data_IF_579257133305
#
_entry.id   IF_579257133305
#
_cell.length_a   1.000
_cell.length_b   1.000
_cell.length_c   1.000
_cell.angle_alpha   90.00
_cell.angle_beta   90.00
_cell.angle_gamma   90.00
#
_symmetry.space_group_name_H-M   'P 1'
#
loop_
_entity.id
_entity.type
_entity.pdbx_description
1 polymer ?
#
# COMPACT_ATOMS: atom_id res chain seq x y z
N UNK A 1 -18.52 70.19 -55.47
CA UNK A 1 -18.76 70.06 -53.89
C UNK A 1 -18.88 68.91 -52.95
N UNK A 2 -18.53 68.64 -52.20
CA UNK A 2 -18.47 67.09 -51.71
C UNK A 2 -16.73 66.34 -52.22
N UNK A 3 -16.06 65.98 -51.96
CA UNK A 3 -15.57 65.36 -50.39
C UNK A 3 -16.39 64.22 -50.03
N UNK A 4 -15.85 63.02 -50.85
CA UNK A 4 -15.14 62.04 -49.87
C UNK A 4 -14.79 60.95 -50.18
N UNK A 5 -13.42 60.53 -49.98
CA UNK A 5 -12.21 59.54 -50.34
C UNK A 5 -12.84 58.73 -48.82
N UNK A 6 -13.18 57.28 -48.53
CA UNK A 6 -12.98 56.75 -47.54
C UNK A 6 -12.75 55.18 -47.54
N UNK A 7 -11.20 54.11 -47.44
CA UNK A 7 -11.62 53.34 -47.22
C UNK A 7 -12.49 51.97 -47.70
N UNK A 8 -12.21 51.29 -48.99
CA UNK A 8 -12.40 49.49 -48.69
C UNK A 8 -11.84 48.86 -47.67
N UNK A 9 -12.14 48.77 -46.40
CA UNK A 9 -11.52 47.67 -45.92
C UNK A 9 -12.97 47.44 -44.57
N UNK A 10 -13.92 46.20 -45.25
CA UNK A 10 -14.74 45.52 -44.42
C UNK A 10 -14.91 43.94 -44.85
N UNK A 11 -13.79 43.45 -44.86
CA UNK A 11 -13.46 42.27 -45.10
C UNK A 11 -12.88 41.56 -43.92
N UNK A 12 -13.00 40.24 -43.47
CA UNK A 12 -12.88 39.56 -42.36
C UNK A 12 -13.04 40.05 -40.50
N UNK A 13 -14.11 40.25 -40.71
CA UNK A 13 -14.21 40.54 -39.21
C UNK A 13 -15.65 40.27 -38.67
N UNK A 14 -16.63 39.30 -39.05
CA UNK A 14 -17.45 38.29 -38.83
C UNK A 14 -17.76 36.90 -39.03
N UNK A 15 -16.25 36.08 -38.44
CA UNK A 15 -16.03 35.30 -38.47
C UNK A 15 -15.68 35.31 -36.80
N UNK A 16 -16.54 35.78 -35.73
CA UNK A 16 -16.45 35.43 -34.50
C UNK A 16 -16.81 33.91 -34.01
N UNK A 17 -16.08 33.48 -34.18
CA UNK A 17 -15.74 31.75 -33.91
C UNK A 17 -16.31 31.85 -32.61
N UNK A 18 -17.97 31.32 -32.92
CA UNK A 18 -18.58 30.57 -32.16
C UNK A 18 -17.79 28.85 -31.86
N UNK A 19 -17.11 28.75 -31.30
CA UNK A 19 -16.67 27.96 -30.27
C UNK A 19 -17.55 27.68 -29.47
N UNK A 20 -18.65 27.05 -29.48
CA UNK A 20 -19.82 26.73 -28.54
C UNK A 20 -19.11 25.96 -27.43
N UNK A 21 -18.73 25.78 -26.39
CA UNK A 21 -18.69 25.05 -25.21
C UNK A 21 -19.66 24.05 -24.85
N UNK A 22 -19.84 23.63 -25.94
CA UNK A 22 -20.73 21.81 -25.98
C UNK A 22 -20.34 21.02 -24.88
N UNK A 23 -19.93 21.62 -23.50
CA UNK A 23 -19.01 20.57 -22.91
C UNK A 23 -19.68 20.78 -21.35
N UNK A 24 -20.85 20.73 -20.98
CA UNK A 24 -21.09 20.36 -19.81
C UNK A 24 -22.70 20.48 -19.85
N UNK A 25 -23.43 21.47 -20.71
CA UNK A 25 -25.04 21.80 -20.24
C UNK A 25 -26.09 20.38 -21.43
N UNK A 26 -25.24 19.40 -21.84
CA UNK A 26 -26.08 17.98 -22.49
C UNK A 26 -25.64 16.70 -21.83
N UNK A 27 -24.26 16.58 -20.89
CA UNK A 27 -24.08 15.23 -20.47
C UNK A 27 -25.05 14.83 -19.90
N UNK A 28 -25.67 13.66 -19.68
CA UNK A 28 -26.44 12.80 -18.74
C UNK A 28 -25.21 12.27 -17.80
N UNK A 29 -25.70 11.98 -16.52
CA UNK A 29 -25.18 11.17 -15.18
C UNK A 29 -25.11 9.57 -15.74
N UNK A 30 -23.96 9.27 -16.10
CA UNK A 30 -23.44 7.71 -16.07
C UNK A 30 -24.93 7.13 -14.94
N UNK A 31 -25.13 5.71 -15.50
CA UNK A 31 -26.29 5.53 -14.74
C UNK A 31 -25.75 4.52 -13.43
N UNK A 32 -26.69 4.56 -12.36
CA UNK A 32 -26.25 3.58 -10.76
C UNK A 32 -25.18 2.43 -11.08
N UNK A 33 -24.37 2.47 -10.65
CA UNK A 33 -23.43 1.29 -10.09
C UNK A 33 -23.89 -0.01 -10.18
N UNK A 34 -24.02 -0.78 -10.85
CA UNK A 34 -24.44 -2.15 -10.95
C UNK A 34 -23.98 -3.25 -10.25
N UNK A 35 -22.48 -3.33 -10.27
CA UNK A 35 -21.12 -3.63 -9.96
C UNK A 35 -20.23 -2.91 -9.89
N UNK A 36 -19.51 -2.97 -8.45
CA UNK A 36 -18.49 -2.06 -8.49
C UNK A 36 -17.38 -3.39 -7.76
N UNK A 37 -15.94 -3.71 -8.36
CA UNK A 37 -14.38 -4.30 -7.86
C UNK A 37 -13.65 -3.40 -7.69
N UNK A 38 -13.15 -3.77 -6.97
CA UNK A 38 -11.85 -2.87 -6.53
C UNK A 38 -10.58 -3.93 -6.12
N UNK A 39 -9.25 -3.95 -7.10
CA UNK A 39 -8.05 -5.06 -6.88
C UNK A 39 -7.13 -3.61 -6.16
N UNK A 40 -6.62 -4.06 -4.60
CA UNK A 40 -5.79 -2.81 -4.09
C UNK A 40 -4.61 -4.11 -4.14
N UNK A 41 -3.53 -3.02 -4.75
CA UNK A 41 -1.89 -3.57 -4.78
C UNK A 41 -1.00 -2.77 -3.52
N UNK A 42 -0.03 -3.00 -3.00
CA UNK A 42 0.68 -2.75 -2.46
C UNK A 42 1.55 -1.78 -2.60
N UNK A 43 1.44 -0.52 -2.22
CA UNK A 43 2.28 0.85 -2.95
C UNK A 43 1.59 1.51 -3.75
N UNK A 44 0.81 2.01 -2.86
CA UNK A 44 -0.56 3.30 -2.89
C UNK A 44 -1.08 2.85 -4.94
N UNK A 45 -2.11 1.89 -5.28
CA UNK A 45 -2.18 1.82 -6.51
C UNK A 45 -3.34 0.69 -6.37
N UNK A 46 -4.88 1.07 -6.84
CA UNK A 46 -5.53 0.25 -7.37
C UNK A 46 -6.10 -0.08 -8.77
N UNK A 47 -6.43 -0.91 -8.96
CA UNK A 47 -6.95 -0.97 -9.91
C UNK A 47 -9.08 -0.96 -9.52
N UNK A 48 -9.72 0.10 -10.11
CA UNK A 48 -11.30 -0.01 -9.80
C UNK A 48 -11.97 0.14 -11.23
N UNK A 49 -13.08 -1.06 -10.86
CA UNK A 49 -13.85 -1.23 -12.19
C UNK A 49 -15.69 -1.19 -11.68
N UNK A 50 -16.12 -0.34 -12.72
CA UNK A 50 -17.39 0.04 -12.10
C UNK A 50 -18.41 -0.35 -13.57
N UNK A 51 -19.71 -1.22 -13.33
CA UNK A 51 -20.35 -1.31 -14.55
C UNK A 51 -21.69 -0.68 -13.69
N UNK A 52 -22.02 0.20 -14.91
CA UNK A 52 -23.20 0.91 -15.20
C UNK A 52 -24.01 0.73 -16.69
N UNK A 53 -25.51 1.43 -16.32
CA UNK A 53 -26.01 0.91 -17.38
C UNK A 53 -26.10 2.29 -17.93
N UNK A 54 -25.59 2.36 -19.20
CA UNK A 54 -26.04 3.72 -20.22
C UNK A 54 -27.41 3.54 -21.06
N UNK A 55 -27.60 4.78 -20.88
CA UNK A 55 -29.32 4.91 -21.98
C UNK A 55 -28.44 5.63 -23.34
N UNK A 56 -28.16 5.11 -23.95
CA UNK A 56 -27.16 5.49 -25.38
C UNK A 56 -28.31 5.85 -26.47
N UNK A 57 -28.18 6.55 -27.28
CA UNK A 57 -28.58 7.62 -28.68
C UNK A 57 -28.45 6.91 -29.25
N UNK A 58 -28.71 7.07 -30.40
CA UNK A 58 -28.21 6.92 -31.89
C UNK A 58 -27.71 8.77 -32.33
N UNK A 59 -26.28 8.08 -32.53
CA UNK A 59 -25.48 10.20 -33.06
C UNK A 59 -24.50 10.36 -31.87
N UNK A 60 -24.04 11.59 -32.05
CA UNK A 60 -23.41 11.99 -30.83
C UNK A 60 -23.82 12.83 -29.54
N UNK A 61 -23.13 12.12 -28.00
CA UNK A 61 -23.68 12.34 -26.84
C UNK A 61 -23.09 12.38 -25.57
N UNK A 62 -23.00 13.21 -24.82
CA UNK A 62 -21.86 13.37 -23.59
C UNK A 62 -22.68 12.46 -22.18
N UNK A 63 -22.13 12.18 -21.34
CA UNK A 63 -22.23 11.14 -20.13
C UNK A 63 -21.27 12.02 -19.00
N UNK A 64 -20.89 11.99 -17.85
CA UNK A 64 -20.86 12.60 -16.78
C UNK A 64 -20.62 11.47 -15.91
N UNK A 65 -19.64 11.29 -15.15
CA UNK A 65 -19.68 10.19 -13.92
C UNK A 65 -18.73 11.02 -13.14
N UNK A 66 -19.74 11.52 -11.63
CA UNK A 66 -19.11 11.95 -10.62
C UNK A 66 -18.88 11.18 -9.42
N UNK A 67 -17.85 11.55 -8.81
CA UNK A 67 -17.44 10.81 -7.39
C UNK A 67 -16.29 9.73 -7.82
N UNK A 68 -15.85 9.59 -8.85
CA UNK A 68 -14.64 8.86 -8.56
C UNK A 68 -13.58 9.60 -8.43
N UNK A 69 -12.37 8.62 -8.03
CA UNK A 69 -11.30 9.06 -6.80
C UNK A 69 -10.60 10.58 -7.56
N UNK A 70 -10.30 11.15 -6.37
CA UNK A 70 -9.52 12.53 -7.15
C UNK A 70 -8.01 12.25 -7.33
N UNK A 71 -7.75 10.92 -7.09
CA UNK A 71 -6.50 10.48 -7.26
C UNK A 71 -6.65 9.32 -8.38
N UNK A 72 -7.09 8.85 -9.32
CA UNK A 72 -7.50 8.45 -10.54
C UNK A 72 -6.45 9.10 -11.35
N UNK A 73 -5.77 7.69 -12.21
CA UNK A 73 -4.80 8.09 -13.36
C UNK A 73 -5.52 8.44 -14.49
N UNK A 74 -6.04 9.56 -15.54
CA UNK A 74 -6.75 10.00 -16.33
C UNK A 74 -6.60 8.73 -17.57
N UNK A 75 -4.83 8.41 -17.99
CA UNK A 75 -4.92 7.87 -18.79
C UNK A 75 -4.92 6.84 -18.58
N UNK A 76 -5.13 5.51 -17.78
CA UNK A 76 -5.75 4.51 -17.61
C UNK A 76 -7.43 4.28 -17.89
N UNK A 77 -8.49 5.19 -17.72
CA UNK A 77 -9.42 4.97 -17.80
C UNK A 77 -10.29 4.14 -19.33
N UNK A 78 -10.71 3.57 -18.92
CA UNK A 78 -11.24 2.78 -20.35
C UNK A 78 -12.46 2.36 -20.25
N UNK A 79 -13.31 2.67 -21.10
CA UNK A 79 -15.05 3.12 -21.25
C UNK A 79 -14.90 1.90 -22.19
N UNK A 80 -15.76 0.61 -21.81
CA UNK A 80 -16.13 -0.19 -22.62
C UNK A 80 -17.97 -0.67 -22.81
N UNK A 81 -18.10 -1.40 -23.57
CA UNK A 81 -19.48 -2.00 -24.23
C UNK A 81 -19.69 -3.67 -24.36
N UNK A 82 -20.41 -4.31 -24.19
CA UNK A 82 -20.50 -5.66 -24.53
C UNK A 82 -20.43 -5.65 -25.87
N UNK A 83 -19.61 -7.09 -26.49
CA UNK A 83 -19.86 -6.81 -28.30
C UNK A 83 -21.05 -7.04 -29.24
N UNK A 84 -20.67 -6.33 -29.70
CA UNK A 84 -22.15 -5.72 -30.79
C UNK A 84 -22.59 -4.62 -30.59
N UNK A 85 -22.40 -4.27 -29.42
CA UNK A 85 -22.81 -2.27 -29.12
C UNK A 85 -21.57 -1.38 -30.00
N UNK A 86 -22.55 -0.85 -31.16
CA UNK A 86 -21.65 0.23 -32.21
C UNK A 86 -21.28 1.49 -31.09
N UNK A 87 -20.12 1.61 -30.93
CA UNK A 87 -19.80 3.18 -30.54
C UNK A 87 -18.81 3.46 -30.43
N UNK A 88 -18.43 4.72 -31.01
CA UNK A 88 -16.90 5.40 -30.87
C UNK A 88 -16.14 7.00 -29.57
N UNK A 89 -15.72 6.91 -28.77
CA UNK A 89 -15.35 6.97 -28.11
C UNK A 89 -14.91 8.46 -28.62
N UNK A 90 -14.63 9.53 -28.45
CA UNK A 90 -14.74 10.60 -29.22
C UNK A 90 -13.61 11.71 -28.58
N UNK A 91 -14.24 11.90 -27.06
CA UNK A 91 -13.76 12.72 -26.16
C UNK A 91 -13.85 12.26 -24.72
N UNK A 92 -12.35 12.13 -23.86
CA UNK A 92 -12.32 12.39 -22.55
C UNK A 92 -12.05 13.45 -21.72
N UNK A 93 -12.74 14.06 -20.33
CA UNK A 93 -11.82 14.80 -19.81
C UNK A 93 -12.05 14.37 -18.52
N UNK A 94 -10.86 14.48 -17.51
CA UNK A 94 -11.19 14.26 -15.75
C UNK A 94 -11.43 16.01 -15.90
N UNK A 95 -11.54 16.33 -14.74
CA UNK A 95 -11.81 17.48 -13.67
C UNK A 95 -11.94 17.30 -12.47
N UNK A 96 -10.41 17.74 -12.05
CA UNK A 96 -9.87 17.42 -10.96
C UNK A 96 -9.70 18.74 -10.00
N UNK A 97 -10.07 19.96 -10.65
CA UNK A 97 -10.40 21.63 -9.75
C UNK A 97 -11.50 21.46 -9.02
N UNK A 98 -11.42 21.04 -7.84
CA UNK A 98 -12.14 21.10 -6.74
C UNK A 98 -12.62 21.85 -5.72
N UNK A 99 -13.76 22.65 -5.43
CA UNK A 99 -13.74 23.82 -4.36
C UNK A 99 -13.31 23.84 -3.47
N UNK A 100 -12.51 24.62 -3.43
CA UNK A 100 -11.84 25.35 -1.75
C UNK A 100 -11.86 26.88 -1.78
N UNK A 101 -11.79 27.08 -0.66
CA UNK A 101 -11.87 28.69 -0.23
C UNK A 101 -11.13 29.28 -1.44
N UNK A 102 -9.55 29.39 -1.69
CA UNK A 102 -9.32 29.87 -2.20
C UNK A 102 -9.28 29.78 -3.67
N UNK A 103 -9.94 28.57 -4.40
CA UNK A 103 -10.02 28.81 -5.63
C UNK A 103 -11.33 29.15 -6.03
N UNK A 104 -12.00 29.35 -5.43
CA UNK A 104 -13.44 29.87 -4.91
C UNK A 104 -13.18 31.32 -5.09
N UNK A 105 -12.43 31.91 -4.62
CA UNK A 105 -11.80 33.65 -4.60
C UNK A 105 -11.07 33.68 -5.55
N UNK A 106 -9.61 32.76 -6.36
CA UNK A 106 -9.11 32.81 -8.18
C UNK A 106 -10.31 33.01 -8.76
N UNK A 107 -11.72 32.84 -9.11
CA UNK A 107 -12.76 32.74 -9.98
C UNK A 107 -13.07 34.23 -9.97
N UNK A 108 -13.03 34.96 -8.77
CA UNK A 108 -13.28 36.38 -8.72
C UNK A 108 -12.45 37.44 -8.43
N UNK A 109 -11.36 36.71 -8.99
CA UNK A 109 -10.13 37.75 -9.38
C UNK A 109 -10.42 38.76 -10.40
N UNK A 110 -10.81 40.42 -9.98
CA UNK A 110 -11.11 41.42 -10.98
C UNK A 110 -12.55 41.57 -11.01
N UNK A 111 -13.40 40.70 -9.86
CA UNK A 111 -14.94 40.80 -9.99
C UNK A 111 -15.33 41.09 -8.68
N UNK A 112 -16.77 41.92 -8.90
CA UNK A 112 -17.02 42.51 -7.40
C UNK A 112 -17.69 41.23 -6.71
N UNK A 113 -17.09 41.59 -5.39
CA UNK A 113 -18.03 40.70 -4.19
C UNK A 113 -18.40 41.37 -2.98
N UNK A 114 -19.24 40.89 -1.83
CA UNK A 114 -19.57 41.20 -0.42
C UNK A 114 -18.25 41.14 0.45
N UNK A 115 -18.10 42.18 1.16
CA UNK A 115 -17.42 42.14 2.49
C UNK A 115 -18.57 41.88 3.66
N UNK A 116 -18.32 41.55 4.96
CA UNK A 116 -19.29 41.66 6.32
C UNK A 116 -18.68 41.74 7.10
N UNK A 117 -18.39 42.77 7.73
CA UNK A 117 -18.23 43.31 8.65
C UNK A 117 -18.76 43.18 9.91
N UNK A 118 -18.29 42.89 11.41
CA UNK A 118 -19.31 43.06 12.50
C UNK A 118 -18.67 44.61 13.38
N UNK A 119 -19.40 45.55 13.19
CA UNK A 119 -18.55 46.51 13.95
C UNK A 119 -18.90 46.29 15.52
N UNK A 120 -18.54 48.11 15.81
CA UNK A 120 -18.80 47.34 17.90
C UNK A 120 -19.95 47.08 18.50
N UNK A 121 -21.00 47.79 17.88
CA UNK A 121 -22.18 47.47 18.26
C UNK A 121 -23.05 45.84 18.05
N UNK A 122 -22.07 45.52 17.09
CA UNK A 122 -22.90 43.92 16.95
C UNK A 122 -23.95 43.97 15.60
N UNK A 123 -23.86 45.04 15.23
CA UNK A 123 -24.77 45.46 14.37
C UNK A 123 -23.72 44.88 12.88
N UNK A 124 -23.88 44.01 11.46
CA UNK A 124 -23.38 43.61 10.22
C UNK A 124 -23.50 45.36 9.08
N UNK A 125 -22.06 45.27 9.01
CA UNK A 125 -22.23 46.14 8.19
C UNK A 125 -21.62 45.34 6.39
N UNK A 126 -22.17 45.74 4.75
CA UNK A 126 -21.95 44.99 4.20
C UNK A 126 -21.38 45.53 2.78
N UNK A 127 -20.13 45.84 2.56
CA UNK A 127 -19.56 46.71 1.04
C UNK A 127 -19.34 46.12 0.36
N UNK A 128 -19.37 46.89 -1.28
CA UNK A 128 -18.91 45.83 -2.24
C UNK A 128 -17.83 46.29 -2.13
N UNK A 129 -16.61 45.37 -2.80
CA UNK A 129 -15.15 45.07 -3.05
C UNK A 129 -14.97 44.81 -4.08
N UNK A 130 -13.89 44.76 -4.78
CA UNK A 130 -13.39 44.36 -6.29
C UNK A 130 -12.04 42.79 -5.23
N UNK A 131 -12.27 42.27 -6.03
CA UNK A 131 -10.97 40.91 -5.68
C UNK A 131 -10.02 41.81 -5.76
N UNK A 132 -8.55 41.45 -5.85
CA UNK A 132 -7.49 41.70 -6.32
C UNK A 132 -6.43 40.44 -6.81
N UNK A 133 -6.45 39.60 -5.37
CA UNK A 133 -5.63 38.80 -5.24
C UNK A 133 -6.30 37.64 -3.95
N UNK A 134 -5.82 36.56 -3.98
CA UNK A 134 -5.87 35.80 -3.23
C UNK A 134 -4.21 35.02 -2.76
N UNK A 135 -3.24 35.07 -3.41
CA UNK A 135 -2.16 34.60 -3.17
C UNK A 135 -1.35 35.61 -1.85
N UNK A 136 -0.99 34.78 -1.09
CA UNK A 136 -0.27 35.18 0.01
C UNK A 136 -1.33 35.95 0.91
N UNK A 137 -2.90 36.51 0.88
CA UNK A 137 -3.58 36.78 1.42
C UNK A 137 -4.42 37.55 0.71
N UNK A 138 -5.78 38.15 1.17
CA UNK A 138 -6.43 38.67 0.65
C UNK A 138 -6.43 40.31 0.19
N UNK A 139 -6.34 40.58 -1.50
CA UNK A 139 -6.33 42.15 -1.56
C UNK A 139 -7.34 42.08 -2.12
N UNK A 140 -7.99 43.40 -1.99
CA UNK A 140 -9.05 44.20 -2.29
C UNK A 140 -8.83 45.65 -2.86
N UNK A 141 -9.86 45.84 -3.15
CA UNK A 141 -10.19 47.68 -3.56
C UNK A 141 -11.61 47.35 -3.53
N UNK A 142 -11.92 49.02 -2.44
CA UNK A 142 -13.44 49.34 -2.29
C UNK A 142 -13.48 50.17 -3.42
N UNK A 143 -14.65 50.93 -2.76
CA UNK A 143 -15.41 52.11 -3.77
C UNK A 143 -14.56 53.18 -3.80
N UNK A 144 -14.11 53.46 -2.88
CA UNK A 144 -13.20 54.94 -3.18
C UNK A 144 -11.86 54.52 -3.38
N UNK A 145 -11.74 53.48 -4.09
CA UNK A 145 -10.40 53.00 -4.81
C UNK A 145 -9.05 52.67 -3.76
N UNK A 146 -8.90 52.62 -2.38
CA UNK A 146 -8.75 52.24 -1.46
C UNK A 146 -8.11 50.80 -1.60
N UNK A 147 -6.74 50.31 -1.47
CA UNK A 147 -6.39 49.00 -1.32
C UNK A 147 -6.32 48.50 0.02
N UNK A 148 -6.90 47.36 0.33
CA UNK A 148 -7.65 46.43 1.53
C UNK A 148 -6.17 45.37 1.21
N UNK A 149 -5.66 45.21 2.31
CA UNK A 149 -4.65 44.10 2.85
C UNK A 149 -5.00 43.32 3.94
N UNK A 150 -5.55 41.45 3.66
CA UNK A 150 -6.09 40.85 4.64
C UNK A 150 -7.26 41.78 5.22
N UNK A 151 -8.41 42.43 5.15
CA UNK A 151 -9.23 43.21 6.25
C UNK A 151 -10.52 41.77 6.31
N UNK A 152 -10.28 42.49 8.27
CA UNK A 152 -11.05 41.35 8.92
C UNK A 152 -12.95 41.60 8.52
N UNK A 153 -13.68 40.21 8.80
CA UNK A 153 -14.47 40.20 8.30
C UNK A 153 -15.41 39.05 7.14
N UNK A 154 -16.06 38.59 6.98
CA UNK A 154 -16.34 37.53 5.74
C UNK A 154 -16.60 37.76 4.33
N UNK A 155 -16.12 37.05 3.64
CA UNK A 155 -16.35 37.19 1.81
C UNK A 155 -17.62 36.73 1.62
N UNK A 156 -18.56 37.13 1.21
CA UNK A 156 -19.93 36.60 0.46
C UNK A 156 -19.79 36.94 -0.81
N UNK A 157 -19.96 35.46 -2.16
CA UNK A 157 -20.08 35.79 -3.53
C UNK A 157 -21.30 36.01 -3.63
N UNK A 158 -21.72 36.17 -5.10
CA UNK A 158 -22.89 36.72 -5.48
C UNK A 158 -23.65 35.52 -5.86
N UNK A 159 -25.14 35.62 -5.39
CA UNK A 159 -25.63 34.23 -5.56
C UNK A 159 -25.54 33.51 -7.02
N UNK A 160 -25.67 32.06 -7.44
CA UNK A 160 -25.36 31.74 -8.37
C UNK A 160 -23.80 31.17 -9.35
N UNK A 161 -22.94 31.84 -7.72
CA UNK A 161 -21.75 31.79 -8.49
C UNK A 161 -21.13 30.18 -7.54
N UNK A 162 -22.20 29.08 -7.32
CA UNK A 162 -21.68 27.55 -6.98
C UNK A 162 -22.10 26.42 -7.90
N UNK A 163 -22.87 27.02 -8.71
CA UNK A 163 -24.12 26.49 -10.29
C UNK A 163 -22.82 25.90 -10.62
N UNK A 164 -21.70 26.32 -11.13
CA UNK A 164 -20.81 25.72 -12.65
C UNK A 164 -19.51 25.33 -11.19
N UNK A 165 -19.70 24.72 -10.00
CA UNK A 165 -18.39 24.04 -9.47
C UNK A 165 -18.80 22.49 -9.36
N UNK A 166 -17.60 22.24 -9.77
CA UNK A 166 -17.14 20.82 -9.35
C UNK A 166 -17.02 20.32 -7.74
N UNK A 167 -18.12 20.06 -7.15
CA UNK A 167 -17.50 19.83 -5.81
C UNK A 167 -16.89 18.07 -5.65
N UNK A 168 -16.65 17.61 -6.66
CA UNK A 168 -16.38 15.95 -6.10
C UNK A 168 -15.38 15.71 -7.98
N UNK A 169 -14.52 15.02 -7.75
CA UNK A 169 -13.64 14.73 -9.28
C UNK A 169 -14.79 13.83 -9.86
N UNK A 170 -14.54 15.23 -11.08
CA UNK A 170 -16.05 14.24 -12.18
C UNK A 170 -15.04 14.11 -13.88
N UNK A 171 -15.55 12.79 -13.74
CA UNK A 171 -15.20 12.34 -15.61
C UNK A 171 -16.00 12.91 -16.45
N UNK A 172 -15.66 12.97 -17.34
CA UNK A 172 -16.65 13.26 -18.37
C UNK A 172 -16.52 12.81 -19.81
N UNK A 173 -17.46 12.49 -20.68
CA UNK A 173 -16.96 11.49 -22.07
C UNK A 173 -18.05 12.45 -23.42
N UNK A 174 -17.12 12.59 -24.48
CA UNK A 174 -18.39 12.37 -25.63
C UNK A 174 -18.41 11.36 -26.55
N UNK A 175 -19.12 10.52 -26.99
CA UNK A 175 -19.18 9.64 -27.82
C UNK A 175 -20.50 9.46 -28.78
N UNK A 176 -20.02 8.99 -29.76
CA UNK A 176 -20.99 8.60 -30.96
C UNK A 176 -21.48 6.96 -30.61
N UNK A 177 -23.00 7.08 -30.61
CA UNK A 177 -23.37 5.49 -31.17
C UNK A 177 -23.84 5.37 -32.50
N UNK A 178 -23.72 3.97 -33.26
CA UNK A 178 -24.79 4.03 -34.04
C UNK A 178 -25.99 3.17 -33.65
N UNK A 179 -26.28 2.98 -32.56
CA UNK A 179 -27.91 2.78 -31.99
C UNK A 179 -28.15 3.45 -30.54
N UNK A 180 -29.46 3.20 -30.42
CA UNK A 180 -30.41 3.53 -28.91
C UNK A 180 -30.69 1.98 -28.37
N UNK A 181 -30.55 2.24 -27.15
CA UNK A 181 -30.76 1.59 -25.94
C UNK A 181 -30.24 1.70 -24.89
N UNK A 182 -30.53 0.85 -23.89
CA UNK A 182 -30.18 0.91 -22.41
C UNK A 182 -28.98 -0.62 -22.95
N UNK A 183 -28.08 0.06 -22.28
CA UNK A 183 -26.32 -0.61 -22.05
C UNK A 183 -25.39 -0.89 -21.18
N UNK A 184 -25.19 -1.88 -20.40
CA UNK A 184 -24.07 -2.04 -19.52
C UNK A 184 -23.03 -1.72 -19.73
N UNK A 185 -21.87 -0.91 -19.66
CA UNK A 185 -20.63 -0.74 -20.21
C UNK A 185 -19.94 -1.10 -18.59
N UNK A 186 -18.55 -1.06 -19.02
CA UNK A 186 -18.24 -1.19 -18.06
C UNK A 186 -16.64 -0.37 -18.11
N UNK A 187 -16.47 0.31 -16.98
CA UNK A 187 -15.56 1.33 -16.81
C UNK A 187 -14.24 1.16 -15.96
N UNK A 188 -12.78 1.08 -16.61
CA UNK A 188 -12.00 0.27 -15.23
C UNK A 188 -11.13 1.40 -15.57
N UNK A 189 -10.16 1.70 -14.49
CA UNK A 189 -9.24 2.89 -14.11
C UNK A 189 -8.14 2.72 -12.69
N UNK A 190 -6.95 3.18 -13.19
CA UNK A 190 -5.99 2.87 -12.29
C UNK A 190 -6.28 4.18 -11.36
N UNK A 191 -6.06 4.33 -9.71
CA UNK A 191 -6.19 4.51 -8.81
C UNK A 191 -4.97 4.84 -7.55
N UNK A 192 -4.22 6.07 -7.19
CA UNK A 192 -3.75 6.06 -5.83
C UNK A 192 -5.10 6.22 -4.93
N UNK A 193 -4.24 6.40 -3.05
CA UNK A 193 -4.79 6.70 -2.31
C UNK A 193 -5.72 5.36 -1.72
N UNK A 194 -5.08 4.44 -2.36
CA UNK A 194 -5.32 2.87 -1.50
C UNK A 194 -4.53 1.96 -1.22
N UNK A 195 -4.23 1.40 -0.36
CA UNK A 195 -3.09 1.01 0.42
C UNK A 195 -3.49 -0.22 0.77
N UNK A 196 -2.62 -1.38 0.99
CA UNK A 196 -3.26 -2.66 2.01
C UNK A 196 -1.46 -3.05 2.84
N UNK A 197 -1.79 -3.33 3.87
CA UNK A 197 -0.66 -4.63 4.51
C UNK A 197 -0.93 -5.70 5.40
N UNK A 198 -0.82 -6.57 5.28
CA UNK A 198 -0.59 -8.01 6.58
C UNK A 198 -0.32 -7.16 8.10
N UNK A 199 -0.65 -7.36 8.85
CA UNK A 199 -0.69 -7.35 10.19
C UNK A 199 -0.74 -8.88 10.76
N UNK A 200 0.28 -9.21 11.80
CA UNK A 200 -0.50 -10.80 12.29
C UNK A 200 -0.15 -10.80 14.03
N UNK A 201 -0.30 -11.16 14.74
CA UNK A 201 -1.11 -11.71 15.98
C UNK A 201 -0.67 -12.47 16.59
N UNK A 202 0.69 -12.97 17.14
CA UNK A 202 0.82 -14.58 17.53
C UNK A 202 0.84 -14.65 18.75
N UNK A 203 -0.06 -15.37 19.23
CA UNK A 203 -0.36 -15.51 21.37
C UNK A 203 0.41 -17.13 21.60
N UNK A 204 1.64 -17.04 22.23
CA UNK A 204 2.54 -18.10 22.64
C UNK A 204 1.71 -19.02 24.15
N UNK A 205 1.36 -20.04 24.08
CA UNK A 205 1.02 -20.60 25.38
C UNK A 205 2.53 -20.66 26.24
N UNK A 206 1.66 -21.23 27.50
CA UNK A 206 2.85 -20.93 28.71
C UNK A 206 4.29 -21.59 28.29
N UNK A 207 4.78 -22.23 27.66
CA UNK A 207 5.80 -23.94 27.55
C UNK A 207 6.56 -23.28 26.18
N UNK A 208 5.98 -22.28 25.45
CA UNK A 208 6.60 -21.67 24.23
C UNK A 208 6.20 -23.35 22.94
N UNK A 209 5.88 -24.11 22.77
CA UNK A 209 5.51 -25.40 22.22
C UNK A 209 4.05 -25.25 21.49
N UNK A 210 2.87 -24.01 21.40
CA UNK A 210 2.03 -23.99 20.61
C UNK A 210 1.88 -22.27 20.47
N UNK A 211 1.02 -22.00 19.44
CA UNK A 211 0.75 -20.68 19.24
C UNK A 211 -0.46 -20.84 18.36
N UNK A 212 -1.59 -19.41 19.13
CA UNK A 212 -2.75 -19.28 18.69
C UNK A 212 -2.04 -18.00 17.83
N UNK A 213 -2.37 -18.19 16.18
CA UNK A 213 -1.97 -17.00 15.14
C UNK A 213 -3.00 -16.43 14.40
N UNK A 214 -3.60 -14.71 14.18
CA UNK A 214 -3.92 -14.20 13.73
C UNK A 214 -3.93 -13.23 12.76
N UNK A 215 -4.31 -13.61 11.62
CA UNK A 215 -4.29 -12.98 10.47
C UNK A 215 -4.75 -11.85 10.19
N UNK A 216 -4.27 -9.88 9.84
CA UNK A 216 -5.40 -9.28 9.53
C UNK A 216 -4.90 -8.29 8.39
N UNK A 217 -5.97 -8.10 7.24
CA UNK A 217 -5.70 -7.40 6.33
C UNK A 217 -5.91 -5.85 6.88
N UNK A 218 -4.81 -5.25 6.87
CA UNK A 218 -5.32 -3.32 7.10
C UNK A 218 -5.41 -2.87 6.19
N UNK A 219 -6.28 -2.08 5.60
CA UNK A 219 -6.69 -1.66 4.17
C UNK A 219 -6.51 0.35 4.64
N UNK A 220 -6.33 0.77 3.97
CA UNK A 220 -6.47 2.30 4.00
C UNK A 220 -6.58 2.84 2.54
N UNK A 221 -8.14 3.61 2.85
CA UNK A 221 -8.57 4.48 1.58
C UNK A 221 -8.10 5.69 2.26
N UNK A 222 -7.39 7.10 1.08
CA UNK A 222 -7.20 8.31 1.01
C UNK A 222 -7.55 8.85 -0.05
N UNK A 223 -8.14 8.02 -0.58
CA UNK A 223 -8.28 8.02 -2.69
C UNK A 223 -9.14 9.62 -3.20
N UNK A 224 -9.98 10.37 -2.16
CA UNK A 224 -10.92 10.70 -1.75
C UNK A 224 -12.37 10.62 -2.36
N UNK A 225 -12.49 8.89 -2.27
CA UNK A 225 -14.23 8.44 -2.84
C UNK A 225 -13.92 7.27 -1.75
N UNK A 226 -15.53 7.20 -1.64
CA UNK A 226 -16.06 6.25 -0.42
C UNK A 226 -16.31 4.89 -1.43
N UNK A 227 -16.10 4.06 -1.74
CA UNK A 227 -16.85 2.46 -2.08
C UNK A 227 -17.31 1.78 -1.72
N UNK A 228 -18.62 2.02 -2.08
CA UNK A 228 -19.61 1.45 -1.76
C UNK A 228 -19.80 -0.16 -2.19
N UNK A 229 -19.99 -1.60 -1.31
CA UNK A 229 -20.47 -2.57 -1.24
C UNK A 229 -19.65 -3.43 -2.00
N UNK A 230 -18.61 -3.01 -2.29
CA UNK A 230 -17.38 -3.19 -3.35
C UNK A 230 -16.59 -5.16 -3.30
N UNK A 231 -16.84 -5.87 -4.60
CA UNK A 231 -15.66 -6.87 -4.50
C UNK A 231 -14.49 -6.81 -4.50
N UNK A 232 -13.82 -7.24 -3.09
CA UNK A 232 -12.44 -7.08 -2.78
C UNK A 232 -11.19 -7.63 -3.05
N UNK A 233 -10.49 -7.74 -4.13
CA UNK A 233 -9.84 -8.70 -4.18
C UNK A 233 -8.12 -7.26 -3.83
N UNK A 234 -6.95 -7.87 -3.51
CA UNK A 234 -5.66 -7.68 -3.10
C UNK A 234 -4.75 -8.57 -3.10
N UNK A 235 -3.44 -7.71 -4.10
CA UNK A 235 -2.51 -7.92 -4.77
C UNK A 235 -0.93 -8.22 -3.90
N UNK A 236 -0.61 -9.13 -3.40
CA UNK A 236 0.11 -9.50 -2.65
C UNK A 236 1.75 -9.68 -3.71
N UNK A 237 2.82 -8.47 -3.70
CA UNK A 237 3.80 -8.75 -4.35
C UNK A 237 4.01 -7.41 -5.01
N UNK A 238 5.61 -7.30 -5.86
CA UNK A 238 5.98 -5.98 -6.35
C UNK A 238 5.66 -5.97 -7.83
N UNK A 239 4.48 -5.18 -8.25
CA UNK A 239 4.28 -4.65 -9.54
C UNK A 239 5.12 -4.03 -10.15
N UNK A 240 5.46 -3.99 -10.76
CA UNK A 240 6.29 -3.44 -11.76
C UNK A 240 5.79 -2.12 -12.60
N UNK A 241 5.93 -1.00 -11.98
CA UNK A 241 5.47 0.09 -12.78
C UNK A 241 6.26 0.88 -13.55
N UNK A 242 5.97 1.49 -14.53
CA UNK A 242 6.76 2.84 -15.26
C UNK A 242 7.01 3.85 -14.72
N UNK A 243 8.14 3.74 -13.46
CA UNK A 243 8.68 5.03 -13.14
C UNK A 243 8.92 6.28 -13.99
N UNK A 244 8.85 7.39 -14.45
CA UNK A 244 9.16 8.14 -14.95
C UNK A 244 11.06 8.29 -15.07
N UNK A 245 11.56 8.03 -16.22
CA UNK A 245 13.03 7.30 -16.49
C UNK A 245 13.74 7.62 -15.63
N UNK A 246 14.45 6.81 -14.54
CA UNK A 246 15.79 6.28 -14.32
C UNK A 246 15.72 4.66 -14.77
N UNK A 247 16.02 4.49 -15.86
CA UNK A 247 16.64 2.69 -16.39
C UNK A 247 16.64 2.04 -15.48
N UNK A 248 16.50 0.85 -15.84
CA UNK A 248 17.07 -0.14 -16.79
C UNK A 248 16.26 -1.68 -16.92
N UNK A 249 16.50 -2.52 -18.22
CA UNK A 249 15.61 -3.70 -18.77
C UNK A 249 16.45 -4.39 -18.11
N UNK A 250 15.69 -5.41 -18.14
CA UNK A 250 15.83 -6.95 -18.25
C UNK A 250 14.48 -7.97 -18.19
N UNK A 251 13.87 -8.89 -19.10
CA UNK A 251 12.59 -9.55 -19.34
C UNK A 251 12.90 -11.20 -18.82
N UNK A 252 11.95 -12.00 -18.49
CA UNK A 252 11.40 -13.60 -19.05
C UNK A 252 10.23 -13.37 -18.85
N UNK A 253 9.41 -14.64 -19.07
CA UNK A 253 8.04 -15.03 -19.79
C UNK A 253 7.37 -15.71 -18.73
N UNK A 254 5.89 -16.21 -19.55
CA UNK A 254 4.89 -16.74 -18.40
C UNK A 254 4.17 -18.14 -18.89
N UNK A 255 4.01 -18.94 -18.35
CA UNK A 255 2.11 -19.53 -18.07
C UNK A 255 1.83 -20.43 -17.47
N UNK A 256 0.64 -20.62 -17.49
CA UNK A 256 -0.15 -21.65 -15.94
C UNK A 256 -0.77 -22.57 -16.28
N UNK A 257 -2.10 -23.66 -15.75
CA UNK A 257 -2.53 -23.29 -14.43
C UNK A 257 -3.40 -24.59 -13.78
N UNK A 258 -3.98 -24.45 -12.62
CA UNK A 258 -5.07 -25.57 -12.38
C UNK A 258 -5.06 -26.37 -11.16
N UNK A 259 -5.77 -26.49 -10.40
CA UNK A 259 -6.99 -26.40 -9.24
C UNK A 259 -7.72 -27.03 -8.21
N UNK A 260 -8.20 -27.02 -6.90
CA UNK A 260 -9.06 -27.12 -6.17
C UNK A 260 -9.77 -26.30 -5.28
N UNK A 261 -10.92 -26.83 -4.96
CA UNK A 261 -11.63 -25.82 -3.92
C UNK A 261 -11.78 -25.75 -2.44
N UNK A 262 -11.92 -24.69 -1.96
CA UNK A 262 -12.42 -24.40 -0.62
C UNK A 262 -12.82 -23.07 0.04
N UNK A 263 -13.14 -22.51 0.38
CA UNK A 263 -14.33 -22.54 1.31
C UNK A 263 -15.66 -21.61 1.96
N UNK A 264 -16.62 -20.97 2.58
CA UNK A 264 -17.20 -19.87 1.91
C UNK A 264 -16.79 -19.22 3.90
N UNK A 265 -16.70 -17.75 3.50
CA UNK A 265 -16.84 -16.60 4.29
C UNK A 265 -15.33 -15.62 4.82
N UNK A 266 -14.08 -15.75 4.15
CA UNK A 266 -13.24 -15.06 4.57
C UNK A 266 -12.48 -14.84 3.23
N UNK A 267 -11.03 -14.51 3.20
CA UNK A 267 -10.41 -14.17 1.81
C UNK A 267 -10.14 -16.05 1.08
N UNK A 268 -10.42 -16.11 -0.08
CA UNK A 268 -9.70 -16.84 -0.72
C UNK A 268 -8.93 -16.76 -1.57
N UNK A 269 -7.58 -17.41 -1.65
CA UNK A 269 -6.15 -17.02 -2.34
C UNK A 269 -6.36 -17.81 -3.68
N UNK A 270 -5.93 -17.21 -4.68
CA UNK A 270 -5.72 -17.25 -5.97
C UNK A 270 -4.22 -17.01 -6.30
N UNK A 271 -3.37 -17.70 -6.92
CA UNK A 271 -2.18 -17.23 -7.86
C UNK A 271 -2.56 -16.11 -9.20
N UNK A 272 -2.24 -15.30 -9.05
CA UNK A 272 -2.09 -14.04 -9.80
C UNK A 272 -0.89 -13.75 -11.05
N UNK A 273 -0.17 -14.62 -12.13
CA UNK A 273 0.45 -14.27 -12.46
C UNK A 273 2.01 -14.77 -11.15
N UNK A 274 2.83 -13.90 -11.06
CA UNK A 274 3.88 -14.47 -10.07
C UNK A 274 3.55 -13.72 -9.14
N UNK A 275 2.34 -13.48 -8.77
CA UNK A 275 1.51 -12.93 -7.25
C UNK A 275 0.37 -13.69 -6.69
N UNK A 276 0.59 -13.22 -5.42
CA UNK A 276 -0.95 -14.29 -4.78
C UNK A 276 -1.89 -12.82 -4.82
N UNK A 277 -3.43 -13.20 -5.00
CA UNK A 277 -4.12 -12.90 -5.55
C UNK A 277 -5.19 -13.03 -3.88
N UNK A 278 -5.50 -12.08 -3.07
CA UNK A 278 -6.74 -12.82 -2.03
C UNK A 278 -7.92 -11.64 -2.43
N UNK A 279 -9.15 -12.79 -2.46
CA UNK A 279 -10.26 -12.64 -3.31
C UNK A 279 -11.07 -12.60 -1.93
N UNK A 280 -11.65 -11.37 -1.37
CA UNK A 280 -12.80 -11.43 -0.16
C UNK A 280 -14.19 -11.80 -0.72
N UNK A 281 -14.51 -12.99 -0.15
CA UNK A 281 -15.74 -13.53 -0.60
C UNK A 281 -17.22 -13.09 -0.15
N UNK A 282 -17.41 -11.53 -0.01
CA UNK A 282 -18.28 -10.76 0.19
C UNK A 282 -18.19 -9.70 -0.13
N UNK A 283 -18.69 -8.76 -0.33
CA UNK A 283 -18.98 -7.06 -0.69
C UNK A 283 -18.06 -6.74 0.98
N UNK A 284 -17.60 -4.87 0.56
CA UNK A 284 -17.49 -4.35 1.55
C UNK A 284 -17.50 -3.14 1.12
N UNK A 285 -17.43 -2.09 2.11
CA UNK A 285 -17.60 -0.83 2.22
C UNK A 285 -16.03 -0.47 2.43
N UNK A 286 -15.75 0.25 1.69
CA UNK A 286 -13.85 0.97 1.49
C UNK A 286 -14.61 2.27 1.63
N UNK A 287 -14.91 2.71 2.87
CA UNK A 287 -14.86 4.21 2.96
C UNK A 287 -13.72 5.45 2.94
N UNK A 288 -13.49 6.43 2.19
CA UNK A 288 -12.94 7.41 2.26
C UNK A 288 -12.44 7.73 4.00
N UNK A 289 -11.15 8.26 3.84
CA UNK A 289 -10.29 8.78 5.13
C UNK A 289 -10.82 7.84 6.15
N UNK A 290 -10.52 6.52 5.85
CA UNK A 290 -10.93 5.59 6.99
C UNK A 290 -9.53 4.01 6.60
N UNK A 291 -8.90 3.67 7.75
CA UNK A 291 -8.44 2.54 7.85
C UNK A 291 -9.47 1.44 8.12
N UNK A 292 -9.45 0.36 7.97
CA UNK A 292 -10.22 -0.89 8.09
C UNK A 292 -9.66 -2.30 8.59
N UNK A 293 -9.96 -2.88 9.12
CA UNK A 293 -9.19 -4.29 9.09
C UNK A 293 -10.09 -5.24 9.17
N UNK A 294 -10.20 -6.27 8.34
CA UNK A 294 -10.54 -7.61 7.92
C UNK A 294 -9.66 -8.89 8.31
N UNK A 295 -10.13 -9.84 8.68
CA UNK A 295 -9.58 -10.67 9.22
C UNK A 295 -9.10 -12.01 7.84
N UNK A 296 -7.88 -11.68 7.87
CA UNK A 296 -7.23 -12.73 7.01
C UNK A 296 -7.12 -14.45 7.38
N UNK A 297 -6.53 -14.51 8.28
CA UNK A 297 -6.62 -15.86 9.12
C UNK A 297 -6.74 -15.83 10.54
N UNK A 298 -7.30 -17.45 11.01
CA UNK A 298 -7.14 -17.59 12.22
C UNK A 298 -6.73 -19.12 12.34
N UNK A 299 -5.85 -19.56 12.47
CA UNK A 299 -5.28 -20.68 13.16
C UNK A 299 -4.89 -20.70 14.77
N UNK A 300 -5.16 -22.43 14.87
CA UNK A 300 -5.23 -22.06 16.82
C UNK A 300 -4.60 -23.50 17.03
N UNK A 301 -3.50 -23.49 18.04
CA UNK A 301 -3.02 -24.57 18.36
C UNK A 301 -1.68 -25.00 17.40
N UNK A 302 -1.07 -24.12 16.79
CA UNK A 302 -0.02 -23.99 15.44
C UNK A 302 1.26 -24.81 16.53
N UNK A 303 2.05 -25.45 16.17
CA UNK A 303 2.73 -26.26 16.62
C UNK A 303 4.37 -25.17 16.46
N UNK A 304 5.07 -24.45 17.39
CA UNK A 304 6.07 -24.07 17.56
C UNK A 304 7.38 -24.35 18.15
N UNK A 305 8.42 -23.66 18.01
CA UNK A 305 9.80 -24.27 18.42
C UNK A 305 10.66 -22.90 18.84
N UNK A 306 11.01 -22.73 20.23
CA UNK A 306 12.08 -21.88 20.67
C UNK A 306 13.21 -22.63 20.22
N UNK A 307 14.11 -21.29 19.36
CA UNK A 307 15.09 -21.60 19.03
C UNK A 307 16.38 -20.38 19.88
N UNK A 308 17.38 -21.04 20.68
CA UNK A 308 18.57 -19.86 21.04
C UNK A 308 19.49 -19.54 19.84
N UNK A 309 19.95 -18.38 19.54
CA UNK A 309 20.66 -18.50 18.43
C UNK A 309 21.98 -17.87 18.69
N UNK A 310 23.47 -18.08 18.40
CA UNK A 310 24.48 -17.52 18.83
C UNK A 310 25.85 -17.15 17.76
N UNK A 311 25.82 -16.20 16.87
CA UNK A 311 26.50 -16.13 16.05
C UNK A 311 28.45 -16.00 16.45
N UNK A 312 28.41 -17.95 15.67
CA UNK A 312 29.63 -17.94 16.43
C UNK A 312 31.11 -17.28 16.17
N UNK A 313 30.98 -16.82 15.17
CA UNK A 313 32.23 -15.48 14.18
C UNK A 313 32.41 -14.32 15.05
N UNK A 314 31.20 -13.58 15.60
CA UNK A 314 31.05 -12.07 15.51
C UNK A 314 31.19 -11.83 17.15
N UNK A 315 29.92 -13.06 17.53
CA UNK A 315 29.76 -13.21 19.35
C UNK A 315 28.49 -12.22 19.71
N UNK A 316 27.82 -12.12 20.50
CA UNK A 316 27.31 -10.78 21.16
C UNK A 316 26.37 -11.32 21.69
N UNK A 317 24.91 -11.16 22.24
CA UNK A 317 24.15 -11.52 22.63
C UNK A 317 23.23 -12.78 21.95
N UNK A 318 22.71 -13.52 22.82
CA UNK A 318 22.22 -14.89 22.25
C UNK A 318 20.69 -14.69 21.82
N UNK A 319 20.76 -14.62 20.27
CA UNK A 319 18.89 -14.27 19.98
C UNK A 319 18.55 -15.24 20.49
N UNK A 320 16.73 -14.80 20.93
CA UNK A 320 15.35 -15.09 20.77
C UNK A 320 14.89 -15.67 19.45
N UNK A 321 14.58 -17.18 18.90
CA UNK A 321 13.08 -17.44 17.77
C UNK A 321 12.51 -18.26 17.97
N UNK A 322 11.34 -17.39 17.16
CA UNK A 322 10.13 -18.22 17.37
C UNK A 322 10.13 -19.04 15.85
N UNK A 323 10.11 -20.31 15.97
CA UNK A 323 9.63 -20.96 14.39
C UNK A 323 8.51 -21.70 14.38
N UNK A 324 7.84 -21.59 13.16
CA UNK A 324 6.85 -22.49 12.91
C UNK A 324 6.65 -23.13 11.58
N UNK A 325 6.08 -23.92 10.95
CA UNK A 325 5.72 -24.25 9.73
C UNK A 325 4.65 -23.88 9.22
N UNK A 326 4.40 -23.34 8.18
CA UNK A 326 3.03 -23.02 7.20
C UNK A 326 2.42 -23.85 6.65
N UNK A 327 2.50 -24.98 7.12
CA UNK A 327 1.64 -26.17 6.55
C UNK A 327 0.22 -26.56 7.17
N UNK A 328 -0.29 -27.47 6.73
CA UNK A 328 -2.37 -27.96 6.65
C UNK A 328 -2.28 -28.74 7.94
N UNK A 329 -1.07 -29.74 8.12
CA UNK A 329 -0.64 -30.41 8.98
C UNK A 329 -0.40 -29.67 10.52
N UNK A 330 -0.20 -28.64 10.36
CA UNK A 330 0.18 -27.45 11.42
C UNK A 330 -0.92 -26.53 12.12
N UNK A 331 -2.20 -26.98 11.48
CA UNK A 331 -3.11 -25.96 11.45
C UNK A 331 -3.16 -24.55 10.88
N UNK A 332 -2.23 -24.64 9.43
CA UNK A 332 -1.91 -23.58 8.71
C UNK A 332 -2.04 -23.87 7.30
N UNK A 333 -1.39 -23.36 6.28
CA UNK A 333 -1.04 -24.04 4.80
C UNK A 333 -1.78 -23.33 4.05
N UNK A 334 -2.17 -21.47 4.12
CA UNK A 334 -2.09 -20.33 3.04
C UNK A 334 -1.12 -19.81 2.88
N UNK A 335 -0.62 -19.71 2.04
CA UNK A 335 0.40 -18.33 1.81
C UNK A 335 0.30 -17.13 2.67
N UNK A 336 1.40 -16.40 3.08
CA UNK A 336 1.41 -15.65 4.24
C UNK A 336 1.63 -14.45 3.41
N UNK A 337 1.10 -13.00 3.04
CA UNK A 337 1.82 -11.93 2.74
C UNK A 337 2.73 -11.29 3.60
N UNK A 338 3.73 -10.81 2.80
CA UNK A 338 4.97 -10.11 4.05
C UNK A 338 4.30 -9.19 4.67
N UNK A 339 4.79 -9.15 5.96
CA UNK A 339 4.22 -8.15 7.20
C UNK A 339 4.49 -8.13 8.55
N UNK A 340 4.54 -7.62 9.52
CA UNK A 340 4.55 -7.36 10.49
C UNK A 340 4.04 -8.66 11.55
N UNK A 341 4.77 -9.35 12.51
CA UNK A 341 4.29 -10.42 13.04
C UNK A 341 4.65 -9.87 14.43
N UNK A 342 3.23 -9.79 15.52
CA UNK A 342 3.28 -9.41 16.82
C UNK A 342 3.22 -10.39 17.80
N UNK A 343 4.54 -10.57 18.40
CA UNK A 343 4.41 -12.21 19.59
C UNK A 343 4.34 -11.57 20.60
N UNK A 344 3.20 -12.40 21.48
CA UNK A 344 2.57 -12.00 22.63
C UNK A 344 2.86 -13.13 23.44
N UNK A 345 2.49 -13.58 24.50
CA UNK A 345 2.93 -14.42 25.46
C UNK A 345 2.24 -14.44 27.07
N UNK A 346 1.06 -15.18 27.55
CA UNK A 346 0.76 -15.22 29.15
C UNK A 346 2.08 -15.26 29.62
N UNK A 347 1.43 -13.95 30.91
CA UNK A 347 2.30 -14.07 32.06
C UNK A 347 1.50 -15.27 33.21
N UNK A 348 2.51 -15.46 34.09
CA UNK A 348 1.99 -16.38 35.34
C UNK A 348 0.42 -15.77 35.73
N UNK A 349 -0.32 -15.17 35.23
CA UNK A 349 -1.24 -14.61 36.01
C UNK A 349 -2.57 -14.98 34.35
N UNK A 350 -1.68 -15.30 33.36
CA UNK A 350 -2.46 -15.41 32.38
C UNK A 350 -2.94 -13.89 31.40
N UNK A 351 -1.76 -13.21 31.86
CA UNK A 351 -2.50 -11.76 30.77
C UNK A 351 -1.22 -12.03 29.94
N UNK A 352 -1.35 -11.32 29.03
CA UNK A 352 -0.99 -11.27 27.24
C UNK A 352 0.22 -10.05 27.34
N UNK A 353 1.24 -10.82 27.69
CA UNK A 353 2.33 -9.24 27.32
C UNK A 353 3.17 -9.39 26.01
N UNK A 354 3.49 -8.26 25.69
CA UNK A 354 4.23 -7.96 24.83
C UNK A 354 5.81 -8.76 24.64
N UNK A 355 5.95 -10.08 24.04
CA UNK A 355 7.45 -10.06 24.15
C UNK A 355 8.39 -9.98 22.46
N UNK A 356 7.65 -9.59 21.19
CA UNK A 356 8.78 -8.67 20.11
C UNK A 356 8.07 -8.60 18.98
N UNK A 357 8.44 -7.70 18.34
CA UNK A 357 7.44 -7.96 17.04
C UNK A 357 9.07 -8.19 15.90
N UNK A 358 8.78 -9.04 14.63
CA UNK A 358 9.23 -9.40 13.63
C UNK A 358 8.65 -9.32 12.12
N UNK A 359 9.49 -9.16 11.09
CA UNK A 359 8.55 -8.97 9.80
C UNK A 359 9.19 -10.55 9.44
N UNK A 360 7.96 -10.87 8.40
CA UNK A 360 8.02 -11.91 7.47
C UNK A 360 7.95 -11.77 5.78
N UNK A 361 8.71 -11.98 5.06
CA UNK A 361 8.46 -11.70 3.56
C UNK A 361 7.16 -12.36 3.17
N UNK A 362 6.94 -12.82 2.20
CA UNK A 362 6.12 -13.79 1.26
C UNK A 362 6.49 -14.67 1.73
N UNK A 363 5.72 -15.59 2.76
CA UNK A 363 6.03 -17.07 2.53
C UNK A 363 5.11 -17.96 2.25
N UNK A 364 5.54 -18.99 1.50
CA UNK A 364 4.74 -20.16 0.60
C UNK A 364 4.16 -20.86 1.79
N UNK A 365 3.51 -21.60 1.03
CA UNK A 365 2.80 -22.70 2.31
C UNK A 365 3.50 -23.79 1.77
N UNK A 366 4.00 -24.87 3.40
CA UNK A 366 4.96 -25.59 3.41
C UNK A 366 6.39 -25.35 3.82
N UNK A 367 6.31 -23.63 4.12
CA UNK A 367 7.72 -23.11 4.41
C UNK A 367 7.63 -22.58 6.05
N UNK A 368 8.96 -23.01 6.43
CA UNK A 368 9.38 -22.67 7.75
C UNK A 368 9.43 -20.50 7.95
N UNK A 369 8.55 -20.05 8.87
CA UNK A 369 8.38 -18.90 10.00
C UNK A 369 9.33 -18.97 10.55
N UNK A 370 10.51 -18.03 10.73
CA UNK A 370 11.05 -18.15 11.58
C UNK A 370 11.12 -16.58 12.54
N UNK A 371 11.05 -16.42 13.47
CA UNK A 371 10.78 -15.02 13.72
C UNK A 371 11.66 -14.30 15.10
N UNK A 372 12.27 -13.33 15.00
CA UNK A 372 13.17 -12.95 15.76
C UNK A 372 13.09 -11.68 16.80
N UNK A 373 12.38 -12.70 18.05
CA UNK A 373 11.88 -11.35 19.18
C UNK A 373 12.44 -11.17 19.98
N UNK A 374 13.63 -10.89 20.50
CA UNK A 374 14.42 -10.65 20.62
C UNK A 374 15.97 -11.16 21.52
N UNK A 375 16.61 -11.15 22.55
CA UNK A 375 17.67 -11.58 23.37
C UNK A 375 17.24 -12.25 24.61
N UNK A 376 18.01 -13.65 24.49
CA UNK A 376 17.89 -14.10 26.07
C UNK A 376 18.99 -13.00 27.09
N UNK A 377 18.73 -13.12 28.36
CA UNK A 377 18.93 -12.24 29.20
C UNK A 377 19.69 -13.09 30.14
N UNK A 378 19.13 -14.70 30.30
CA UNK A 378 20.15 -15.72 30.98
C UNK A 378 21.24 -16.49 30.60
N UNK A 379 21.20 -16.32 29.31
CA UNK A 379 22.37 -17.17 28.44
C UNK A 379 23.06 -16.08 27.87
N UNK A 380 24.51 -16.07 28.05
CA UNK A 380 25.75 -14.96 27.21
C UNK A 380 26.53 -16.02 26.74
N UNK A 381 26.86 -15.65 25.64
CA UNK A 381 28.00 -16.27 24.80
C UNK A 381 29.16 -15.47 24.87
N UNK A 382 30.56 -16.38 24.67
CA UNK A 382 31.79 -15.43 24.61
C UNK A 382 32.78 -16.49 23.57
N UNK A 383 33.31 -15.75 22.16
CA UNK A 383 34.02 -16.36 21.14
C UNK A 383 35.31 -16.01 21.57
N UNK A 384 36.17 -16.44 21.43
CA UNK A 384 37.80 -16.54 21.37
C UNK A 384 38.41 -17.17 20.25
N UNK A 385 39.14 -16.47 19.32
CA UNK A 385 40.09 -16.82 18.34
C UNK A 385 41.07 -17.17 19.36
N UNK A 386 41.79 -18.53 18.91
CA UNK A 386 42.74 -18.99 20.19
C UNK A 386 43.93 -19.03 19.43
N UNK A 387 44.05 -19.38 17.99
CA UNK A 387 45.18 -19.26 17.40
C UNK A 387 45.16 -19.61 15.46
N UNK A 388 45.59 -18.99 15.07
CA UNK A 388 45.52 -18.25 13.49
C UNK A 388 47.36 -18.87 13.07
N UNK A 389 47.22 -19.48 12.03
CA UNK A 389 48.79 -19.98 11.39
C UNK A 389 48.20 -20.03 9.98
N UNK A 390 48.96 -19.07 9.14
CA UNK A 390 49.17 -19.07 7.59
C UNK A 390 49.95 -20.44 7.54
N UNK A 391 49.66 -20.99 5.92
CA UNK A 391 50.13 -22.41 5.69
C UNK A 391 50.46 -21.92 3.60
N UNK A 392 50.69 -20.67 3.97
CA UNK A 392 51.01 -20.24 2.05
C UNK A 392 50.38 -20.73 1.03
N UNK A 393 49.05 -21.47 1.40
CA UNK A 393 47.78 -21.89 0.09
C UNK A 393 46.77 -21.65 0.79
N UNK A 394 46.70 -21.05 2.24
CA UNK A 394 45.56 -20.99 3.19
C UNK A 394 46.06 -20.83 4.74
N UNK A 395 45.03 -20.90 5.57
CA UNK A 395 45.31 -20.76 7.26
C UNK A 395 44.21 -21.77 7.92
N UNK A 396 45.30 -21.80 8.89
CA UNK A 396 44.34 -22.83 10.08
C UNK A 396 43.91 -21.93 10.78
N UNK A 397 42.21 -21.95 11.61
CA UNK A 397 42.52 -21.44 12.83
C UNK A 397 42.02 -21.84 13.88
N UNK A 398 42.13 -21.81 15.13
CA UNK A 398 41.33 -22.39 16.40
C UNK A 398 40.62 -21.46 16.89
N UNK A 399 39.67 -22.18 17.13
CA UNK A 399 38.43 -21.03 18.12
C UNK A 399 37.74 -21.90 19.66
N UNK A 400 37.60 -21.21 20.47
CA UNK A 400 37.51 -21.34 21.64
C UNK A 400 35.71 -20.63 21.60
N UNK A 401 34.20 -21.11 21.91
CA UNK A 401 33.21 -20.82 22.14
C UNK A 401 32.71 -21.22 23.72
N UNK A 402 32.37 -20.55 24.35
CA UNK A 402 32.28 -20.37 25.93
C UNK A 402 30.57 -19.95 26.05
N UNK A 403 29.17 -20.69 26.06
CA UNK A 403 27.77 -20.53 26.35
C UNK A 403 27.94 -20.72 27.75
N UNK A 404 27.10 -19.92 28.71
CA UNK A 404 26.87 -19.86 30.01
C UNK A 404 25.08 -20.06 29.84
N UNK A 405 24.45 -20.78 30.93
CA UNK A 405 22.97 -20.53 30.94
C UNK A 405 22.64 -20.31 32.29
N UNK A 406 22.56 -18.94 32.90
CA UNK A 406 21.77 -19.04 34.49
C UNK A 406 20.76 -19.58 34.55
N UNK A 407 19.56 -20.04 33.93
CA UNK A 407 18.57 -20.51 33.91
C UNK A 407 18.65 -21.68 34.71
N UNK A 408 17.98 -21.50 36.52
CA UNK A 408 17.84 -22.34 37.90
C UNK A 408 17.61 -23.53 37.02
N UNK A 409 16.71 -24.09 36.02
CA UNK A 409 15.75 -25.21 36.25
C UNK A 409 15.89 -25.61 34.72
N UNK A 410 16.76 -25.01 33.84
CA UNK A 410 16.12 -25.50 32.47
C UNK A 410 17.63 -25.49 31.05
N UNK A 411 17.82 -26.43 31.52
CA UNK A 411 18.91 -27.13 29.94
C UNK A 411 18.05 -26.34 28.64
N UNK A 412 19.34 -25.88 28.44
CA UNK A 412 18.69 -25.22 26.54
C UNK A 412 20.14 -25.70 25.61
N UNK A 413 19.61 -25.25 24.64
CA UNK A 413 20.22 -26.13 23.20
C UNK A 413 20.38 -24.91 22.78
N UNK A 414 21.55 -24.37 22.56
CA UNK A 414 21.88 -22.96 21.48
C UNK A 414 22.40 -23.63 20.20
N UNK A 415 21.93 -22.98 19.15
CA UNK A 415 22.13 -22.98 18.25
C UNK A 415 23.69 -22.29 17.43
N UNK A 416 24.63 -22.53 16.88
CA UNK A 416 25.67 -21.91 16.95
C UNK A 416 26.47 -21.59 15.69
N UNK A 417 26.00 -20.75 14.55
CA UNK A 417 26.25 -21.10 13.21
C UNK A 417 27.31 -19.68 13.56
N UNK A 418 28.36 -20.87 12.52
CA UNK A 418 30.01 -20.21 12.30
C UNK A 418 30.36 -20.02 10.57
N UNK A 419 30.71 -18.93 10.23
CA UNK A 419 30.92 -18.61 9.44
C UNK A 419 32.22 -18.50 8.63
N UNK A 420 32.56 -19.46 7.76
CA UNK A 420 33.84 -20.42 7.50
C UNK A 420 33.70 -19.44 6.06
N UNK A 421 34.74 -18.51 5.00
CA UNK A 421 34.61 -18.99 3.77
C UNK A 421 35.77 -19.39 2.78
N UNK A 422 35.81 -20.52 1.76
CA UNK A 422 36.86 -20.71 1.26
C UNK A 422 36.47 -22.16 1.36
N UNK A 423 37.14 -23.24 0.43
CA UNK A 423 37.50 -24.22 0.35
C UNK A 423 38.00 -24.96 1.89
N UNK A 424 37.13 -25.66 2.94
CA UNK A 424 37.54 -25.45 4.16
C UNK A 424 36.68 -26.94 4.87
N UNK A 425 37.77 -27.41 5.86
CA UNK A 425 37.64 -28.61 6.53
C UNK A 425 37.90 -28.23 8.16
N UNK A 426 37.09 -28.98 8.90
CA UNK A 426 37.24 -29.03 10.45
C UNK A 426 38.20 -30.24 10.47
N UNK A 427 39.30 -29.74 11.08
CA UNK A 427 40.77 -30.59 11.37
C UNK A 427 40.38 -31.23 12.78
N UNK A 428 39.32 -30.68 13.68
CA UNK A 428 39.70 -31.18 15.31
C UNK A 428 37.92 -30.35 15.54
N UNK A 429 37.24 -30.96 16.53
CA UNK A 429 36.36 -29.96 17.10
C UNK A 429 36.08 -31.34 18.50
N UNK A 430 36.02 -30.46 19.75
CA UNK A 430 34.84 -31.13 21.29
C UNK A 430 33.58 -31.07 20.48
N UNK A 431 33.11 -31.21 19.83
CA UNK A 431 31.74 -31.46 19.78
C UNK A 431 31.00 -31.53 18.22
N UNK A 432 30.54 -32.41 18.02
CA UNK A 432 29.67 -32.73 16.54
C UNK A 432 29.22 -31.15 15.93
N UNK A 433 29.29 -31.41 14.56
CA UNK A 433 28.85 -30.30 13.45
C UNK A 433 28.14 -30.63 12.85
N UNK A 434 27.32 -30.02 11.85
CA UNK A 434 27.11 -30.29 10.47
C UNK A 434 27.29 -29.01 10.09
N UNK A 435 28.12 -29.34 8.45
CA UNK A 435 28.23 -28.71 7.54
C UNK A 435 26.85 -28.24 6.76
N UNK A 436 26.03 -27.26 6.98
CA UNK A 436 24.83 -26.17 6.72
C UNK A 436 24.92 -25.97 5.01
N UNK A 437 25.68 -25.25 4.73
CA UNK A 437 26.38 -25.15 4.03
C UNK A 437 27.02 -25.08 3.08
N UNK A 438 27.84 -24.56 1.83
CA UNK A 438 29.09 -24.46 1.21
C UNK A 438 30.11 -23.42 2.85
N UNK A 439 29.51 -22.73 3.20
CA UNK A 439 30.24 -21.31 3.60
C UNK A 439 29.72 -21.39 5.84
N UNK A 440 28.81 -22.68 6.07
CA UNK A 440 28.44 -22.30 7.32
C UNK A 440 28.99 -23.76 8.05
N UNK A 441 29.59 -23.87 9.25
CA UNK A 441 29.61 -24.99 10.43
C UNK A 441 28.39 -24.59 11.17
N UNK A 442 27.64 -25.22 11.36
CA UNK A 442 26.27 -25.19 12.40
C UNK A 442 26.80 -26.55 13.86
N UNK A 443 27.20 -25.90 14.81
CA UNK A 443 27.09 -26.91 16.14
C UNK A 443 25.77 -26.91 17.13
N UNK A 444 24.78 -27.86 17.49
CA UNK A 444 24.32 -27.93 18.27
C UNK A 444 24.61 -27.65 19.89
N UNK A 445 25.03 -27.22 20.74
CA UNK A 445 25.52 -27.00 21.96
C UNK A 445 24.42 -27.14 23.18
N UNK A 446 24.55 -28.07 24.04
CA UNK A 446 23.52 -28.35 24.74
C UNK A 446 24.37 -27.58 26.44
N UNK A 447 23.72 -26.78 26.73
CA UNK A 447 24.37 -26.22 27.90
C UNK A 447 23.52 -26.19 29.37
N UNK A 448 23.68 -26.39 30.44
CA UNK A 448 22.98 -27.16 31.08
C UNK A 448 22.23 -25.96 32.51
N UNK A 449 21.14 -26.32 32.64
CA UNK A 449 20.77 -25.57 33.81
C UNK A 449 22.10 -24.97 34.97
N UNK A 450 21.98 -23.71 35.41
CA UNK A 450 22.93 -23.13 36.13
C UNK A 450 24.71 -23.56 35.93
N UNK A 451 24.57 -23.74 34.56
CA UNK A 451 25.72 -23.77 34.29
C UNK A 451 26.38 -23.35 32.77
N UNK A 452 28.32 -23.88 32.20
CA UNK A 452 28.46 -23.75 31.31
C UNK A 452 28.71 -25.06 30.03
N UNK A 453 28.70 -24.53 29.18
CA UNK A 453 29.57 -25.86 28.18
C UNK A 453 30.39 -24.54 27.06
N UNK A 454 31.52 -25.09 27.26
CA UNK A 454 32.89 -24.53 26.50
C UNK A 454 33.15 -25.71 25.60
N UNK A 455 32.93 -25.01 23.92
CA UNK A 455 34.18 -26.03 22.96
C UNK A 455 34.89 -25.56 22.00
N UNK A 456 35.92 -26.39 21.24
CA UNK A 456 36.82 -25.78 20.68
C UNK A 456 37.03 -26.81 19.26
N UNK A 457 37.16 -25.13 18.71
CA UNK A 457 37.10 -26.59 17.13
C UNK A 457 38.33 -25.52 16.21
N UNK A 458 39.17 -26.70 15.72
CA UNK A 458 40.27 -26.10 14.53
C UNK A 458 39.25 -26.35 13.27
N UNK A 459 39.50 -25.18 12.16
CA UNK A 459 39.31 -25.56 11.00
C UNK A 459 40.65 -25.12 9.66
N UNK A 460 40.65 -25.89 8.96
CA UNK A 460 41.85 -24.81 7.79
C UNK A 460 40.70 -25.08 6.74
N UNK A 461 41.19 -23.46 5.61
CA UNK A 461 40.71 -23.10 4.78
C UNK A 461 42.46 -23.21 3.63
N UNK A 462 41.88 -23.72 2.94
CA UNK A 462 42.97 -23.86 1.60
C UNK A 462 42.61 -22.84 0.00
N UNK A 463 43.36 -22.34 -0.81
CA UNK A 463 43.07 -21.15 -1.67
C UNK A 463 43.20 -21.98 -3.20
N UNK A 464 42.99 -21.67 -3.90
CA UNK A 464 42.91 -22.67 -5.21
C UNK A 464 43.89 -22.33 -6.16
#
# INVERSE_FOLDING_TARGET
MAIRLLAITLLASCMLAISANWSTAMAKDAGKVEDLYITIYNGDLALVKEKRSFSLREGRQGFTLDNVSGRLNPSTVHLSFPEGVDFELLEQNFDYDLVSMDKMLEKFIGRPISLVTTNDDGTESSQQVTLLSTSGGRVMKDSEGQILLNPPGRVVLPAGSADELLLRPTLSWDLWSGQSGSQTGEISYLSGGLDWKADYVVMLNADDTAADIEGWVTLTNNSGTTFENATLKLVAGDVNRVRDELRRNMPMPAAAPMMSEAKPGGFQEESFFEYHLYDLQRPTTVRNNQQKQIGLLTATSVGTKKLFIFDGHYGGDVSVKVQFENSEENNMGMPLPKGVVRVFKADSKGQAQFVGEDRIDHTPKDEDVRLTIGNAFDIKGETVRKDYQDIGKGFTESWEITLKNHKESEDVVVTVPFRIGGDWSIMQSSIDYVKKDANTAEFSVPVPADGETKFTFQYRVVWR
#
